data_IF_599296399832
#
_entry.id   IF_599296399832
#
_cell.length_a   1.000
_cell.length_b   1.000
_cell.length_c   1.000
_cell.angle_alpha   90.00
_cell.angle_beta   90.00
_cell.angle_gamma   90.00
#
_symmetry.space_group_name_H-M   'P 1'
#
loop_
_entity.id
_entity.type
_entity.pdbx_description
1 polymer ?
#
# COMPACT_ATOMS: atom_id res chain seq x y z
N UNK A 1 -25.15 -10.67 22.89
CA UNK A 1 -24.43 -10.73 23.36
C UNK A 1 -23.23 -11.15 21.90
N UNK A 2 -22.18 -10.28 22.09
CA UNK A 2 -21.18 -10.09 20.91
C UNK A 2 -21.57 -9.87 19.80
N UNK A 3 -20.50 -9.00 19.17
CA UNK A 3 -19.59 -8.07 19.63
C UNK A 3 -19.28 -7.00 18.64
N UNK A 4 -18.58 -6.35 19.98
CA UNK A 4 -18.06 -4.96 20.28
C UNK A 4 -16.79 -4.27 19.12
N UNK A 5 -16.74 -3.02 19.16
CA UNK A 5 -15.64 -2.14 19.10
C UNK A 5 -14.89 -2.07 17.64
N UNK A 6 -15.40 -0.91 16.63
CA UNK A 6 -14.78 -0.33 15.82
C UNK A 6 -14.23 0.96 16.79
N UNK A 7 -12.85 0.36 17.38
CA UNK A 7 -12.12 1.40 18.14
C UNK A 7 -12.06 2.55 16.90
N UNK A 8 -12.06 3.72 16.81
CA UNK A 8 -12.10 5.17 16.39
C UNK A 8 -10.34 5.19 16.24
N UNK A 9 -9.81 5.10 15.12
CA UNK A 9 -8.51 4.95 14.49
C UNK A 9 -7.89 6.29 14.78
N UNK A 10 -6.93 5.88 15.48
CA UNK A 10 -6.19 7.30 15.25
C UNK A 10 -5.67 7.87 14.16
N UNK A 11 -6.04 8.75 13.63
CA UNK A 11 -5.45 8.71 11.84
C UNK A 11 -5.06 9.80 11.78
N UNK A 12 -3.57 8.90 11.83
CA UNK A 12 -2.09 9.51 11.53
C UNK A 12 -1.92 10.71 10.54
N UNK A 13 -1.12 11.62 10.98
CA UNK A 13 -1.21 13.01 10.15
C UNK A 13 -0.06 12.72 9.12
N UNK A 14 0.82 11.59 9.68
CA UNK A 14 1.38 11.34 8.31
C UNK A 14 1.94 9.77 7.49
N UNK A 15 1.75 9.39 6.46
CA UNK A 15 1.89 8.20 6.50
C UNK A 15 3.32 7.91 5.50
N UNK A 16 4.19 7.23 5.66
CA UNK A 16 5.28 6.87 5.05
C UNK A 16 4.82 5.38 4.45
N UNK A 17 4.79 5.42 3.06
CA UNK A 17 4.88 3.99 2.07
C UNK A 17 5.91 3.41 1.71
N UNK A 18 6.62 2.33 2.36
CA UNK A 18 7.74 1.44 1.63
C UNK A 18 7.42 0.41 0.71
N UNK A 19 7.77 0.46 -0.76
CA UNK A 19 7.78 -0.44 -1.77
C UNK A 19 8.50 -1.22 -1.61
N UNK A 20 7.62 -2.30 -1.70
CA UNK A 20 8.63 -3.91 -1.61
C UNK A 20 9.63 -3.65 -2.82
N UNK A 21 10.83 -4.88 -2.87
CA UNK A 21 11.54 -5.20 -4.08
C UNK A 21 11.77 -7.03 -3.29
N UNK A 22 12.28 -7.64 -4.18
CA UNK A 22 13.18 -8.78 -4.21
C UNK A 22 13.19 -8.89 -2.34
N UNK A 23 13.11 -10.25 -1.55
CA UNK A 23 13.71 -10.61 -0.99
C UNK A 23 14.85 -11.29 -0.92
N UNK A 24 15.98 -12.04 -0.27
CA UNK A 24 16.59 -13.30 -0.57
C UNK A 24 15.77 -14.45 -0.83
N UNK A 25 16.68 -15.55 -1.13
CA UNK A 25 15.79 -16.99 -1.39
C UNK A 25 15.51 -17.50 0.17
N UNK A 26 16.03 -16.99 0.94
CA UNK A 26 16.03 -17.48 2.21
C UNK A 26 15.10 -17.03 3.60
N UNK A 27 14.36 -15.98 2.39
CA UNK A 27 13.05 -14.59 3.27
C UNK A 27 13.94 -13.55 3.90
N UNK A 28 14.94 -13.22 3.68
CA UNK A 28 15.83 -12.00 4.60
C UNK A 28 15.85 -11.47 3.43
N UNK A 29 15.05 -9.76 4.16
CA UNK A 29 15.52 -8.39 2.90
C UNK A 29 16.98 -8.46 2.35
N UNK A 30 16.50 -7.97 1.09
CA UNK A 30 17.65 -7.92 0.06
C UNK A 30 18.73 -6.72 0.69
N UNK A 31 19.59 -6.17 0.19
CA UNK A 31 20.39 -4.97 0.70
C UNK A 31 19.48 -3.66 0.18
N UNK A 32 18.67 -3.61 -0.74
CA UNK A 32 17.72 -2.59 -1.21
C UNK A 32 16.48 -2.19 -0.76
N UNK A 33 15.95 -3.78 0.17
CA UNK A 33 15.00 -3.30 1.07
C UNK A 33 15.29 -3.16 2.23
N UNK A 34 16.23 -3.40 3.10
CA UNK A 34 17.46 -2.91 4.28
C UNK A 34 17.45 -0.76 4.04
N UNK A 35 17.67 -0.86 2.93
CA UNK A 35 18.35 0.65 2.48
C UNK A 35 16.87 1.21 2.71
N UNK A 36 16.24 0.64 2.22
CA UNK A 36 14.76 1.88 2.14
C UNK A 36 13.89 1.62 3.21
N UNK A 37 13.79 0.47 3.69
CA UNK A 37 13.53 0.37 5.44
C UNK A 37 14.15 1.26 6.61
N UNK A 38 15.24 1.42 6.22
CA UNK A 38 16.11 2.42 7.24
C UNK A 38 16.40 3.87 6.67
N UNK A 39 16.22 3.90 5.69
CA UNK A 39 15.79 5.40 5.17
C UNK A 39 13.75 5.55 5.44
N UNK A 40 13.13 4.83 5.54
CA UNK A 40 11.86 5.35 6.40
C UNK A 40 11.29 5.10 7.70
N UNK A 41 12.65 4.29 8.41
CA UNK A 41 12.72 4.43 9.80
C UNK A 41 13.47 5.78 10.22
N UNK A 42 14.24 6.17 9.45
CA UNK A 42 14.81 7.69 9.81
C UNK A 42 13.82 8.93 9.70
N UNK A 43 12.89 9.08 8.48
CA UNK A 43 11.70 9.68 8.90
C UNK A 43 10.65 9.38 9.63
N UNK A 44 10.74 8.25 9.91
CA UNK A 44 9.59 7.87 11.13
C UNK A 44 10.13 8.28 12.21
N UNK A 45 11.42 8.03 12.57
CA UNK A 45 12.13 8.89 14.24
C UNK A 45 12.02 10.60 14.15
N UNK A 46 12.09 11.35 12.63
CA UNK A 46 12.19 12.65 12.66
C UNK A 46 10.82 13.19 13.01
N UNK A 47 9.98 12.19 12.45
CA UNK A 47 8.81 13.16 12.86
C UNK A 47 7.85 12.83 14.21
N UNK A 48 8.16 11.36 14.60
CA UNK A 48 8.25 11.07 16.50
C UNK A 48 8.73 12.55 17.03
N UNK A 49 9.96 12.62 16.65
CA UNK A 49 10.55 13.80 17.32
C UNK A 49 10.08 15.13 17.35
N UNK A 50 8.80 15.62 15.92
CA UNK A 50 8.73 16.70 15.83
C UNK A 50 7.07 16.26 16.82
N UNK A 51 7.08 15.11 17.35
CA UNK A 51 5.41 14.94 17.96
C UNK A 51 4.40 14.74 16.83
N UNK A 52 4.84 14.62 15.78
CA UNK A 52 3.72 14.32 14.70
C UNK A 52 3.72 13.17 14.96
N UNK A 53 2.09 12.38 14.37
CA UNK A 53 1.98 11.28 14.64
C UNK A 53 2.13 10.66 13.24
N UNK A 54 2.50 9.18 13.02
CA UNK A 54 2.86 8.53 11.88
C UNK A 54 2.38 7.18 11.87
N UNK A 55 2.38 7.09 10.36
CA UNK A 55 2.53 4.92 10.20
C UNK A 55 3.31 4.99 9.14
N UNK A 56 3.81 3.52 8.83
CA UNK A 56 4.23 3.09 8.44
C UNK A 56 3.69 2.20 7.57
N UNK A 57 3.24 1.94 5.97
CA UNK A 57 2.49 0.82 5.25
C UNK A 57 4.11 0.28 4.94
N UNK A 58 4.16 -0.74 5.09
CA UNK A 58 5.29 -1.43 4.12
C UNK A 58 4.53 -2.68 3.00
N UNK A 59 4.82 -2.39 1.82
CA UNK A 59 3.56 -2.87 0.25
C UNK A 59 4.55 -3.73 -0.50
N UNK A 60 3.93 -4.76 -0.41
CA UNK A 60 4.79 -6.48 -1.54
C UNK A 60 4.42 -7.67 -1.44
N UNK A 61 4.05 -8.27 -2.78
CA UNK A 61 3.23 -9.28 -2.65
C UNK A 61 4.43 -10.28 -2.28
N UNK A 62 4.22 -11.78 -2.51
CA UNK A 62 5.09 -12.90 -2.38
C UNK A 62 5.42 -13.68 -3.92
N UNK A 63 5.91 -13.37 -4.74
CA UNK A 63 6.43 -14.40 -5.99
C UNK A 63 6.22 -15.99 -5.32
N UNK A 64 5.20 -16.39 -5.49
CA UNK A 64 5.26 -17.85 -4.36
C UNK A 64 5.97 -18.87 -5.03
N UNK A 65 6.85 -18.89 -6.35
CA UNK A 65 7.64 -20.04 -7.26
C UNK A 65 8.92 -19.26 -7.19
N UNK A 66 9.04 -18.15 -6.12
CA UNK A 66 10.56 -17.05 -5.86
C UNK A 66 11.14 -17.47 -4.69
N UNK A 67 9.77 -16.88 -3.63
CA UNK A 67 10.05 -16.03 -2.46
C UNK A 67 9.11 -16.86 -1.45
N UNK A 68 9.60 -17.21 -0.11
CA UNK A 68 9.22 -18.32 1.04
C UNK A 68 8.01 -17.16 1.69
N UNK A 69 8.35 -15.35 1.67
CA UNK A 69 7.68 -14.90 2.37
C UNK A 69 7.28 -13.43 1.70
N UNK A 70 5.78 -12.69 1.86
CA UNK A 70 5.76 -11.81 1.59
C UNK A 70 7.21 -10.56 1.57
N UNK A 71 7.20 -9.94 0.40
CA UNK A 71 7.64 -8.39 0.97
C UNK A 71 7.97 -7.74 2.11
N UNK A 72 6.69 -7.42 2.29
CA UNK A 72 6.15 -6.71 2.99
C UNK A 72 6.28 -7.24 4.39
N UNK A 73 6.32 -8.40 4.73
CA UNK A 73 5.90 -9.34 5.65
C UNK A 73 7.91 -9.79 6.06
N UNK A 74 8.46 -9.80 5.27
CA UNK A 74 10.35 -9.34 5.03
C UNK A 74 10.65 -7.81 6.03
N UNK A 75 10.06 -7.20 5.05
CA UNK A 75 10.38 -5.95 5.90
C UNK A 75 9.69 -5.16 7.32
N UNK A 76 8.92 -5.67 7.05
CA UNK A 76 7.86 -5.89 8.77
C UNK A 76 8.99 -6.40 9.87
N UNK A 77 9.39 -7.62 9.76
CA UNK A 77 10.04 -8.62 10.42
C UNK A 77 11.70 -8.07 11.07
N UNK A 78 12.58 -7.17 9.33
CA UNK A 78 13.44 -6.89 10.10
C UNK A 78 13.43 -5.23 10.73
N UNK A 79 12.15 -4.61 10.40
CA UNK A 79 11.88 -3.35 11.36
C UNK A 79 11.86 -3.42 12.80
N UNK A 80 11.34 -4.74 12.70
CA UNK A 80 10.94 -4.68 14.24
C UNK A 80 11.99 -5.69 15.08
N UNK A 81 12.75 -6.60 14.40
CA UNK A 81 13.99 -7.09 14.80
C UNK A 81 15.12 -6.25 15.02
N UNK A 82 15.20 -5.62 14.45
CA UNK A 82 16.26 -4.58 14.60
C UNK A 82 16.17 -2.74 15.32
N UNK A 83 14.44 -2.89 16.43
CA UNK A 83 14.14 -2.01 17.17
C UNK A 83 14.21 -0.31 16.12
N UNK A 84 13.70 -0.62 14.71
CA UNK A 84 13.79 0.59 14.16
C UNK A 84 12.66 1.47 13.94
N UNK A 85 11.46 0.65 13.89
CA UNK A 85 10.18 1.18 14.07
C UNK A 85 9.06 0.05 15.24
N UNK A 86 8.19 1.20 16.22
CA UNK A 86 7.55 -0.20 16.87
C UNK A 86 6.38 -0.60 15.71
N UNK A 87 6.28 -1.96 16.04
CA UNK A 87 5.59 -2.69 15.27
C UNK A 87 3.75 -1.93 15.01
N UNK A 88 3.35 -1.85 16.27
CA UNK A 88 2.03 -1.03 16.44
C UNK A 88 1.86 0.25 15.15
N UNK A 89 3.13 0.70 14.92
CA UNK A 89 2.82 1.72 13.45
C UNK A 89 3.22 1.47 12.44
N UNK A 90 3.75 -0.26 12.06
CA UNK A 90 4.25 -0.85 11.01
C UNK A 90 2.20 -1.68 10.73
N UNK A 91 2.03 -0.91 9.19
CA UNK A 91 0.71 -1.57 8.50
C UNK A 91 1.41 -2.20 7.12
N UNK A 92 1.03 -3.68 7.20
CA UNK A 92 1.60 -4.74 6.03
C UNK A 92 0.19 -4.57 5.23
N UNK A 93 0.82 -4.43 3.35
CA UNK A 93 0.06 -4.57 2.79
C UNK A 93 0.62 -5.40 1.90
N UNK A 94 0.19 -7.05 1.45
CA UNK A 94 0.22 -8.16 0.60
C UNK A 94 -0.07 -8.42 -0.52
N UNK A 95 -1.34 -7.88 -0.56
CA UNK A 95 -1.66 -8.17 -2.20
C UNK A 95 -0.83 -7.62 -3.56
N UNK A 96 -0.02 -6.45 -3.38
CA UNK A 96 0.39 -5.87 -4.13
C UNK A 96 1.40 -6.67 -4.97
N UNK A 97 0.81 -7.40 -6.74
CA UNK A 97 1.81 -8.25 -7.39
C UNK A 97 2.89 -7.23 -8.23
N UNK A 98 2.63 -5.74 -8.21
CA UNK A 98 3.42 -5.12 -9.34
C UNK A 98 3.40 -3.99 -8.64
N UNK A 99 4.69 -2.74 -9.25
CA UNK A 99 4.46 -1.46 -8.89
C UNK A 99 3.16 -0.57 -8.64
N UNK A 100 2.33 -0.69 -10.11
CA UNK A 100 1.33 0.17 -10.30
C UNK A 100 0.33 -0.44 -8.75
N UNK A 101 0.17 -1.47 -8.49
CA UNK A 101 -0.58 -2.01 -7.26
C UNK A 101 0.28 -1.80 -6.05
N UNK A 102 1.55 -1.44 -5.96
CA UNK A 102 2.05 -0.94 -4.83
C UNK A 102 1.23 1.03 -4.55
N UNK A 103 1.46 1.39 -5.51
CA UNK A 103 0.73 2.60 -5.40
C UNK A 103 -0.86 2.81 -4.98
N UNK A 104 -1.48 1.71 -5.59
CA UNK A 104 -2.84 1.92 -5.72
C UNK A 104 -3.46 1.29 -4.12
N UNK A 105 -2.93 0.12 -3.51
CA UNK A 105 -2.93 -0.66 -2.64
C UNK A 105 -2.51 0.60 -1.14
N UNK A 106 -1.13 0.98 -1.39
CA UNK A 106 -1.25 2.18 -0.56
C UNK A 106 -2.03 3.48 -0.51
N UNK A 107 -2.49 3.46 -2.23
CA UNK A 107 -3.54 5.07 -1.63
C UNK A 107 -4.74 4.66 -1.10
N UNK A 108 -5.35 3.07 -1.65
CA UNK A 108 -6.56 2.70 -0.94
C UNK A 108 -6.01 2.74 1.22
N UNK A 109 -5.29 2.52 1.55
CA UNK A 109 -5.10 2.32 3.26
C UNK A 109 -4.79 4.00 3.49
N UNK A 110 -4.28 4.94 2.64
CA UNK A 110 -4.17 6.33 3.06
C UNK A 110 -5.40 6.53 3.30
N UNK A 111 -6.30 6.48 2.03
CA UNK A 111 -7.65 6.86 2.23
C UNK A 111 -8.15 6.77 3.67
N UNK A 112 -8.39 5.02 4.03
CA UNK A 112 -8.80 5.00 4.96
C UNK A 112 -8.22 5.34 6.51
N UNK A 113 -7.30 5.93 6.45
CA UNK A 113 -6.96 6.55 7.75
C UNK A 113 -7.11 8.46 7.57
N UNK A 114 -7.56 8.93 6.58
CA UNK A 114 -7.32 10.24 6.07
C UNK A 114 -6.15 10.86 6.66
N UNK A 115 -5.45 10.79 6.07
CA UNK A 115 -3.72 11.20 6.41
C UNK A 115 -4.10 12.25 5.34
N UNK A 116 -2.99 13.58 5.67
CA UNK A 116 -2.78 14.66 5.27
C UNK A 116 -1.75 14.56 4.15
N UNK A 117 -0.41 13.73 4.78
CA UNK A 117 0.67 13.57 3.89
C UNK A 117 0.89 12.20 3.76
N UNK A 118 1.79 12.36 2.56
CA UNK A 118 2.30 11.14 1.90
C UNK A 118 3.45 10.85 1.73
N UNK A 119 4.51 10.10 2.36
CA UNK A 119 6.22 10.58 2.12
C UNK A 119 5.92 8.89 1.58
N UNK A 120 7.10 8.49 0.00
CA UNK A 120 6.38 7.69 -0.70
C UNK A 120 8.20 7.23 -0.64
N UNK A 121 8.89 6.12 -0.02
CA UNK A 121 10.30 5.60 0.00
C UNK A 121 10.01 4.73 -1.11
N UNK A 122 11.01 4.89 -2.30
CA UNK A 122 10.89 3.97 -3.37
C UNK A 122 12.70 4.41 -3.76
N UNK A 123 13.27 3.16 -4.39
CA UNK A 123 14.82 3.64 -4.94
C UNK A 123 14.49 4.00 -6.28
N UNK A 124 15.56 4.79 -6.32
CA UNK A 124 15.43 6.02 -7.23
C UNK A 124 15.16 5.77 -9.05
N UNK A 125 15.15 4.16 -9.41
CA UNK A 125 14.59 3.74 -10.68
C UNK A 125 12.90 3.76 -11.17
N UNK A 126 12.44 4.47 -10.50
CA UNK A 126 11.12 4.76 -11.02
C UNK A 126 10.15 5.42 -10.34
N UNK A 127 10.85 6.93 -10.70
CA UNK A 127 10.37 8.55 -10.79
C UNK A 127 9.09 8.55 -11.40
N UNK A 128 9.20 8.20 -12.62
CA UNK A 128 8.92 8.55 -13.85
C UNK A 128 6.83 8.31 -13.97
N UNK A 129 6.31 7.02 -13.51
CA UNK A 129 5.36 6.58 -13.35
C UNK A 129 4.64 7.07 -11.94
N UNK A 130 5.17 7.09 -10.64
CA UNK A 130 4.51 7.67 -9.58
C UNK A 130 3.92 9.01 -9.26
N UNK A 131 4.82 10.31 -9.93
CA UNK A 131 4.33 11.22 -9.81
C UNK A 131 2.94 12.00 -10.03
N UNK A 132 2.46 11.13 -11.64
CA UNK A 132 1.72 11.38 -11.88
C UNK A 132 0.38 10.81 -11.20
N UNK A 133 0.34 9.78 -10.33
CA UNK A 133 -0.85 8.74 -9.50
C UNK A 133 -0.93 9.47 -8.10
N UNK A 134 0.14 10.52 -8.10
CA UNK A 134 0.16 10.80 -6.02
C UNK A 134 -0.59 12.26 -6.24
N UNK A 135 -0.26 13.19 -7.73
CA UNK A 135 -0.90 13.94 -7.91
C UNK A 135 -1.77 14.37 -8.62
N UNK A 136 -2.72 13.28 -9.10
CA UNK A 136 -3.49 13.34 -9.46
C UNK A 136 -4.75 13.12 -8.66
N UNK A 137 -4.69 13.17 -7.49
CA UNK A 137 -6.01 12.75 -6.45
C UNK A 137 -5.53 14.35 -5.40
N UNK A 138 -4.91 15.13 -5.80
CA UNK A 138 -5.53 16.23 -4.42
C UNK A 138 -7.08 17.21 -4.90
N UNK A 139 -7.86 16.95 -4.09
CA UNK A 139 -9.14 17.58 -4.34
C UNK A 139 -9.87 17.68 -5.75
N UNK A 140 -10.66 16.83 -6.30
CA UNK A 140 -12.05 16.55 -6.46
C UNK A 140 -12.72 15.86 -5.26
N UNK A 141 -14.17 16.29 -5.32
CA UNK A 141 -14.90 15.17 -4.31
C UNK A 141 -15.62 14.77 -5.47
N UNK A 142 -14.83 13.20 -5.46
CA UNK A 142 -15.74 12.55 -6.95
C UNK A 142 -17.30 11.80 -6.10
N UNK A 143 -17.91 11.69 -6.47
CA UNK A 143 -19.25 11.38 -6.21
C UNK A 143 -19.04 10.02 -6.82
N UNK A 144 -20.11 9.68 -5.63
CA UNK A 144 -19.51 7.67 -5.42
C UNK A 144 -20.74 6.88 -6.97
N UNK A 145 -20.10 7.88 -8.17
CA UNK A 145 -21.12 7.24 -9.19
C UNK A 145 -20.04 6.33 -10.82
N UNK A 146 -19.14 6.85 -10.27
CA UNK A 146 -18.02 6.19 -11.62
C UNK A 146 -17.14 4.71 -10.89
N UNK A 147 -16.98 4.43 -10.21
CA UNK A 147 -16.43 3.25 -9.88
C UNK A 147 -17.35 1.85 -10.55
N UNK A 148 -18.59 2.22 -10.96
CA UNK A 148 -18.87 0.99 -11.08
C UNK A 148 -18.10 0.47 -13.16
N UNK A 149 -18.38 1.60 -13.38
CA UNK A 149 -17.90 1.59 -15.13
C UNK A 149 -16.32 0.87 -15.33
N UNK A 150 -16.01 2.04 -14.51
CA UNK A 150 -14.21 1.03 -14.51
C UNK A 150 -13.51 0.08 -14.17
N UNK A 151 -14.39 -0.57 -12.67
CA UNK A 151 -14.47 -2.26 -12.47
C UNK A 151 -14.96 -2.88 -13.58
N UNK A 152 -16.11 -2.59 -14.10
CA UNK A 152 -16.70 -3.68 -15.30
C UNK A 152 -15.80 -3.46 -16.57
N UNK A 153 -15.07 -2.64 -16.82
CA UNK A 153 -14.26 -2.44 -18.24
C UNK A 153 -13.19 -3.23 -18.02
N UNK A 154 -12.53 -2.98 -16.45
CA UNK A 154 -11.00 -3.83 -16.03
C UNK A 154 -11.52 -5.09 -15.90
N UNK A 155 -12.89 -5.81 -15.46
CA UNK A 155 -12.91 -7.17 -15.64
C UNK A 155 -13.71 -7.66 -16.75
N UNK A 156 -13.97 -6.44 -18.05
CA UNK A 156 -14.05 -7.48 -19.15
C UNK A 156 -12.97 -7.61 -19.97
N UNK A 157 -12.28 -6.67 -19.68
CA UNK A 157 -10.95 -6.48 -20.63
C UNK A 157 -9.75 -8.10 -20.24
N UNK A 158 -10.28 -8.49 -18.66
CA UNK A 158 -9.35 -10.09 -18.09
C UNK A 158 -9.87 -11.09 -18.77
N UNK A 159 -11.17 -11.15 -18.97
CA UNK A 159 -11.70 -12.28 -19.65
C UNK A 159 -12.31 -13.16 -18.47
N UNK A 160 -12.77 -12.09 -17.21
CA UNK A 160 -13.51 -13.04 -16.19
C UNK A 160 -14.95 -12.92 -16.04
N UNK A 161 -15.53 -12.49 -17.27
CA UNK A 161 -17.21 -12.55 -17.52
C UNK A 161 -17.43 -13.46 -18.46
N UNK A 162 -17.79 -14.05 -18.33
CA UNK A 162 -18.40 -15.22 -19.68
C UNK A 162 -20.17 -14.50 -20.48
N UNK A 163 -19.70 -14.62 -21.53
CA UNK A 163 -20.49 -13.68 -22.37
C UNK A 163 -22.35 -13.80 -22.68
N UNK A 164 -22.23 -14.61 -21.17
CA UNK A 164 -24.05 -14.71 -21.07
C UNK A 164 -24.65 -13.78 -20.60
N UNK A 165 -24.85 -12.57 -20.15
CA UNK A 165 -25.75 -11.64 -19.81
C UNK A 165 -25.25 -10.55 -20.06
N UNK A 166 -25.21 -10.20 -21.75
CA UNK A 166 -25.47 -9.14 -22.38
C UNK A 166 -26.68 -9.05 -23.20
N UNK A 167 -27.72 -9.22 -22.74
CA UNK A 167 -29.01 -8.87 -23.28
C UNK A 167 -30.24 -8.74 -21.97
N UNK A 168 -30.03 -8.41 -21.09
CA UNK A 168 -31.44 -7.77 -20.27
C UNK A 168 -31.29 -6.44 -19.60
N UNK A 169 -29.81 -5.93 -19.95
CA UNK A 169 -29.77 -4.40 -18.91
C UNK A 169 -30.27 -3.23 -19.64
N UNK A 170 -30.75 -3.72 -20.99
CA UNK A 170 -31.24 -2.14 -22.10
C UNK A 170 -32.54 -2.71 -22.92
N UNK A 171 -33.58 -2.42 -21.80
CA UNK A 171 -34.81 -2.31 -22.05
C UNK A 171 -35.58 -2.65 -21.37
N UNK A 172 -35.92 -1.74 -20.86
CA UNK A 172 -37.18 -1.03 -19.87
C UNK A 172 -36.59 0.18 -18.91
#
# INVERSE_FOLDING_TARGET
>A
MEEKIWQQADNPTDIIIVHGSRTNEDGSPTEMLKSRINRAAELYTSLKQQNIDCRVIVTGYQAPDQQVVTEASAMEKYAVDNNLIDSEHIIKEEQASSTAENAYYGRIIVDQYDASNVHVVTSQCIWREQRNFLRSSTRQTFTMWNFTTALMIWMTRRGKIEKTEKKSIFRS
#
